data_IF_443169150849
#
_entry.id   IF_443169150849
#
_cell.length_a   1.000
_cell.length_b   1.000
_cell.length_c   1.000
_cell.angle_alpha   90.00
_cell.angle_beta   90.00
_cell.angle_gamma   90.00
#
_symmetry.space_group_name_H-M   'P 1'
#
loop_
_entity.id
_entity.type
_entity.pdbx_description
1 polymer ?
#
# COMPACT_ATOMS: atom_id res chain seq x y z
N UNK A 1 -16.77 -37.12 -8.00
CA UNK A 1 -15.90 -35.61 -8.04
C UNK A 1 -15.24 -35.07 -9.33
N UNK A 2 -15.15 -34.43 -9.89
CA UNK A 2 -13.87 -33.79 -10.61
C UNK A 2 -13.24 -33.09 -9.78
N UNK A 3 -12.08 -33.30 -9.48
CA UNK A 3 -10.91 -32.58 -8.88
C UNK A 3 -11.06 -30.85 -9.67
N UNK A 4 -11.93 -29.76 -8.84
CA UNK A 4 -11.56 -28.37 -9.67
C UNK A 4 -10.24 -27.98 -9.85
N UNK A 5 -9.90 -27.01 -11.13
CA UNK A 5 -8.29 -26.22 -10.65
C UNK A 5 -8.38 -25.36 -10.02
N UNK A 6 -7.61 -25.45 -8.83
CA UNK A 6 -7.39 -24.27 -7.74
C UNK A 6 -7.02 -22.68 -7.95
N UNK A 7 -6.52 -22.79 -9.39
CA UNK A 7 -6.00 -21.73 -10.14
C UNK A 7 -5.47 -21.60 -11.25
N UNK A 8 -5.52 -20.70 -12.44
CA UNK A 8 -4.62 -20.84 -12.97
C UNK A 8 -3.75 -19.88 -13.44
N UNK A 9 -2.69 -19.30 -13.69
CA UNK A 9 -1.51 -18.74 -13.57
C UNK A 9 -1.16 -18.47 -15.11
N UNK A 10 -1.35 -17.39 -15.62
CA UNK A 10 -1.06 -16.72 -16.77
C UNK A 10 0.50 -16.07 -16.71
N UNK A 11 1.42 -16.11 -17.18
CA UNK A 11 2.07 -15.26 -17.21
C UNK A 11 2.50 -14.72 -18.90
N UNK A 12 2.29 -13.54 -19.50
CA UNK A 12 2.32 -12.86 -20.77
C UNK A 12 3.93 -11.71 -20.99
N UNK A 13 4.81 -12.65 -21.46
CA UNK A 13 6.28 -12.12 -22.16
C UNK A 13 5.80 -11.64 -23.33
N UNK A 14 6.90 -10.51 -23.89
CA UNK A 14 7.32 -10.18 -25.04
C UNK A 14 7.87 -11.24 -25.80
N UNK A 15 7.75 -11.78 -26.72
CA UNK A 15 8.77 -12.92 -27.58
C UNK A 15 9.82 -11.91 -28.37
N UNK A 16 10.50 -11.41 -28.13
CA UNK A 16 11.98 -11.14 -29.22
C UNK A 16 12.58 -9.48 -29.38
N UNK A 17 11.70 -8.52 -27.96
CA UNK A 17 12.05 -7.62 -27.43
C UNK A 17 11.49 -6.71 -28.41
N UNK A 18 10.66 -7.00 -29.65
CA UNK A 18 10.46 -5.85 -30.49
C UNK A 18 8.84 -5.45 -29.48
N UNK A 19 9.08 -4.20 -29.19
CA UNK A 19 8.73 -3.53 -28.28
C UNK A 19 7.04 -2.93 -29.39
N UNK A 20 6.18 -3.75 -29.08
CA UNK A 20 4.88 -3.83 -30.19
C UNK A 20 4.26 -2.22 -29.42
N UNK A 21 4.83 -1.32 -30.40
CA UNK A 21 3.76 0.21 -30.30
C UNK A 21 2.30 -0.35 -29.98
N UNK A 22 2.07 0.28 -28.96
CA UNK A 22 0.62 -0.09 -27.77
C UNK A 22 -0.34 0.53 -29.02
N UNK A 23 -0.08 1.00 -30.71
CA UNK A 23 -1.16 1.47 -31.20
C UNK A 23 -1.35 0.15 -32.59
N UNK A 24 -0.39 -0.77 -32.78
CA UNK A 24 -0.92 -1.19 -33.68
C UNK A 24 -1.93 -2.54 -33.37
N UNK A 25 -2.72 -2.77 -34.25
CA UNK A 25 -3.74 -3.55 -33.77
C UNK A 25 -3.14 -4.88 -33.91
N UNK A 26 -3.35 -5.67 -32.42
CA UNK A 26 -2.95 -6.70 -32.33
C UNK A 26 -3.69 -7.68 -32.78
N UNK A 27 -3.26 -8.66 -33.47
CA UNK A 27 -3.99 -9.48 -34.70
C UNK A 27 -5.25 -10.43 -34.22
N UNK A 28 -6.53 -9.93 -34.87
CA UNK A 28 -7.73 -10.40 -34.00
C UNK A 28 -7.60 -11.95 -34.41
N UNK A 29 -7.10 -12.35 -34.65
CA UNK A 29 -6.52 -14.15 -35.01
C UNK A 29 -6.12 -15.08 -33.60
N UNK A 30 -5.44 -14.26 -33.12
CA UNK A 30 -4.61 -14.52 -31.73
C UNK A 30 -5.44 -14.70 -30.86
N UNK A 31 -6.24 -13.77 -30.39
CA UNK A 31 -7.59 -14.23 -29.40
C UNK A 31 -8.58 -14.94 -29.69
N UNK A 32 -8.83 -15.23 -30.59
CA UNK A 32 -10.02 -16.19 -31.23
C UNK A 32 -9.38 -17.80 -30.53
N UNK A 33 -7.62 -17.86 -30.91
CA UNK A 33 -7.36 -18.95 -30.53
C UNK A 33 -6.98 -19.11 -28.93
N UNK A 34 -6.60 -18.15 -28.31
CA UNK A 34 -6.84 -18.26 -27.13
C UNK A 34 -8.20 -18.55 -26.37
N UNK A 35 -9.32 -17.84 -27.10
CA UNK A 35 -10.44 -17.86 -26.25
C UNK A 35 -11.24 -19.34 -26.38
N UNK A 36 -10.82 -20.08 -27.60
CA UNK A 36 -10.73 -21.90 -28.06
C UNK A 36 -10.07 -22.18 -26.55
N UNK A 37 -9.21 -21.87 -26.79
CA UNK A 37 -8.12 -23.05 -25.66
C UNK A 37 -8.69 -22.60 -24.34
N UNK A 38 -8.92 -21.61 -23.74
CA UNK A 38 -9.03 -21.20 -22.63
C UNK A 38 -11.01 -21.84 -22.24
N UNK A 39 -11.80 -21.49 -23.27
CA UNK A 39 -13.00 -22.03 -22.82
C UNK A 39 -13.11 -23.39 -22.25
N UNK A 40 -12.80 -24.53 -22.64
CA UNK A 40 -12.97 -25.60 -21.69
C UNK A 40 -12.30 -25.85 -20.39
N UNK A 41 -11.21 -24.83 -19.92
CA UNK A 41 -10.73 -24.54 -18.84
C UNK A 41 -11.84 -23.78 -17.44
N UNK A 42 -11.96 -22.38 -18.26
CA UNK A 42 -12.59 -21.58 -17.34
C UNK A 42 -13.29 -22.00 -16.10
N UNK A 43 -14.60 -23.17 -16.60
CA UNK A 43 -15.86 -23.59 -15.57
C UNK A 43 -15.07 -24.20 -14.28
N UNK A 44 -13.64 -24.50 -14.34
CA UNK A 44 -12.55 -25.20 -13.43
C UNK A 44 -11.62 -24.05 -12.61
N UNK A 45 -11.71 -23.08 -13.12
CA UNK A 45 -10.77 -22.13 -12.55
C UNK A 45 -11.77 -20.86 -11.55
N UNK A 46 -11.35 -21.27 -10.17
CA UNK A 46 -11.46 -20.57 -8.87
C UNK A 46 -10.95 -19.46 -9.18
N UNK A 47 -9.55 -19.27 -9.50
CA UNK A 47 -9.06 -18.25 -9.42
C UNK A 47 -8.01 -17.54 -10.14
N UNK A 48 -7.96 -16.43 -10.95
CA UNK A 48 -7.07 -16.14 -12.07
C UNK A 48 -5.77 -15.00 -12.25
N UNK A 49 -4.52 -15.52 -11.90
CA UNK A 49 -3.86 -14.72 -11.64
C UNK A 49 -2.82 -14.55 -13.30
N UNK A 50 -2.37 -12.74 -13.57
CA UNK A 50 -2.10 -12.56 -14.86
C UNK A 50 -0.98 -11.96 -14.09
N UNK A 51 0.27 -12.17 -14.78
CA UNK A 51 1.60 -11.53 -14.60
C UNK A 51 2.12 -10.79 -16.26
N UNK A 52 2.31 -9.75 -16.32
CA UNK A 52 2.35 -8.83 -17.53
C UNK A 52 3.53 -7.25 -17.54
N UNK A 53 4.78 -7.75 -18.57
CA UNK A 53 5.70 -6.91 -18.72
C UNK A 53 5.61 -6.10 -19.81
N UNK A 54 4.62 -6.21 -20.44
CA UNK A 54 4.23 -6.26 -22.14
C UNK A 54 3.09 -5.24 -22.03
N UNK A 55 2.46 -4.13 -22.89
CA UNK A 55 1.18 -2.99 -22.87
C UNK A 55 0.28 -3.93 -24.21
N UNK A 56 -0.26 -5.45 -23.45
CA UNK A 56 -1.11 -5.99 -23.24
C UNK A 56 -2.45 -6.06 -22.73
N UNK A 57 -2.84 -5.05 -22.55
CA UNK A 57 -4.10 -4.52 -21.88
C UNK A 57 -5.46 -4.76 -22.68
N UNK A 58 -5.47 -5.18 -23.50
CA UNK A 58 -6.45 -5.56 -24.38
C UNK A 58 -6.49 -6.93 -24.28
N UNK A 59 -5.14 -7.49 -24.02
CA UNK A 59 -5.32 -9.34 -23.75
C UNK A 59 -5.80 -9.46 -22.36
N UNK A 60 -5.35 -8.54 -21.43
CA UNK A 60 -5.66 -8.86 -19.85
C UNK A 60 -7.14 -8.83 -19.65
N UNK A 61 -7.95 -7.67 -20.45
CA UNK A 61 -8.97 -7.61 -20.66
C UNK A 61 -10.05 -8.87 -21.18
N UNK A 62 -9.64 -9.16 -22.29
CA UNK A 62 -10.01 -10.49 -23.14
C UNK A 62 -10.05 -11.92 -22.10
N UNK A 63 -8.60 -11.93 -21.58
CA UNK A 63 -9.06 -12.99 -20.56
C UNK A 63 -9.55 -12.81 -19.28
N UNK A 64 -9.89 -12.20 -18.98
CA UNK A 64 -10.32 -11.51 -17.86
C UNK A 64 -12.08 -11.34 -18.40
N UNK A 65 -12.93 -10.90 -19.41
CA UNK A 65 -13.96 -11.51 -19.63
C UNK A 65 -14.38 -12.94 -20.21
N UNK A 66 -13.32 -13.43 -20.81
CA UNK A 66 -13.33 -14.92 -20.95
C UNK A 66 -13.74 -15.58 -19.66
N UNK A 67 -13.06 -15.21 -18.29
CA UNK A 67 -13.12 -15.92 -17.34
C UNK A 67 -14.19 -15.50 -16.83
N UNK A 68 -14.88 -14.33 -17.00
CA UNK A 68 -16.23 -14.02 -16.55
C UNK A 68 -17.53 -14.94 -17.56
N UNK A 69 -17.26 -15.08 -18.75
CA UNK A 69 -18.02 -15.35 -20.04
C UNK A 69 -18.30 -16.92 -19.47
N UNK A 70 -17.28 -17.10 -19.43
CA UNK A 70 -17.03 -19.34 -19.24
C UNK A 70 -16.79 -19.77 -18.37
N UNK A 71 -16.31 -18.97 -16.78
CA UNK A 71 -16.56 -19.44 -15.58
C UNK A 71 -17.48 -19.96 -15.14
N UNK A 72 -17.72 -20.80 -13.52
CA UNK A 72 -18.55 -21.38 -13.35
C UNK A 72 -19.09 -19.89 -11.98
N UNK A 73 -20.04 -19.62 -12.28
CA UNK A 73 -20.56 -18.15 -11.42
C UNK A 73 -20.52 -18.80 -9.98
N UNK A 74 -20.02 -17.47 -8.82
CA UNK A 74 -19.83 -17.58 -7.81
C UNK A 74 -18.58 -18.50 -7.31
N UNK A 75 -18.11 -19.12 -8.45
CA UNK A 75 -16.44 -19.70 -7.80
C UNK A 75 -14.99 -18.97 -8.21
N UNK A 76 -15.34 -17.80 -8.30
CA UNK A 76 -14.05 -17.18 -8.34
C UNK A 76 -13.96 -15.92 -7.27
N UNK A 77 -12.90 -17.06 -6.60
CA UNK A 77 -12.03 -16.53 -5.18
C UNK A 77 -11.14 -15.37 -5.29
N UNK A 78 -10.17 -15.80 -6.27
CA UNK A 78 -9.31 -14.53 -6.52
C UNK A 78 -8.76 -13.77 -8.00
N UNK A 79 -8.44 -12.32 -7.93
CA UNK A 79 -8.06 -12.05 -9.34
C UNK A 79 -6.97 -11.02 -9.03
N UNK A 80 -5.87 -11.76 -9.45
CA UNK A 80 -4.42 -10.46 -9.61
C UNK A 80 -3.70 -10.71 -11.09
N UNK A 81 -4.05 -9.11 -10.58
CA UNK A 81 -2.99 -8.91 -12.22
C UNK A 81 -1.91 -7.61 -11.83
N UNK A 82 -0.58 -8.21 -12.07
CA UNK A 82 0.48 -7.52 -12.15
C UNK A 82 0.77 -6.94 -13.46
N UNK A 83 0.45 -6.18 -13.53
CA UNK A 83 1.07 -5.37 -15.24
C UNK A 83 2.33 -4.31 -14.78
N UNK A 84 3.57 -4.80 -15.24
CA UNK A 84 4.39 -3.89 -15.62
C UNK A 84 4.52 -2.96 -16.93
N UNK A 85 4.22 -1.19 -16.27
CA UNK A 85 4.78 -0.68 -17.38
C UNK A 85 3.40 -0.42 -18.63
N UNK A 86 2.78 -0.37 -18.06
CA UNK A 86 1.36 0.16 -18.92
C UNK A 86 1.39 1.39 -19.25
N UNK A 87 1.50 1.89 -20.33
CA UNK A 87 1.52 3.40 -20.76
C UNK A 87 0.34 3.70 -20.96
N UNK A 88 -0.70 3.05 -20.38
CA UNK A 88 -2.59 3.61 -20.65
C UNK A 88 -3.06 2.40 -19.43
N UNK A 89 -3.70 3.25 -18.62
CA UNK A 89 -4.43 2.37 -17.45
C UNK A 89 -6.08 1.79 -18.16
N UNK A 90 -5.71 0.58 -17.76
CA UNK A 90 -7.39 -0.25 -18.29
C UNK A 90 -8.21 -0.34 -17.26
N UNK A 91 -9.47 -0.04 -17.86
CA UNK A 91 -10.54 -0.55 -17.39
C UNK A 91 -11.68 -2.01 -17.70
N UNK A 92 -11.58 -2.53 -17.29
CA UNK A 92 -12.05 -3.45 -17.10
C UNK A 92 -13.72 -3.43 -16.15
N UNK A 93 -14.85 -3.80 -16.84
CA UNK A 93 -16.08 -3.16 -16.37
C UNK A 93 -17.39 -3.63 -17.02
N UNK A 94 -18.44 -4.15 -16.98
CA UNK A 94 -19.67 -4.04 -17.80
C UNK A 94 -19.22 -2.39 -18.72
N UNK A 95 -19.12 -2.66 -20.19
CA UNK A 95 -19.32 -1.52 -20.85
C UNK A 95 -20.57 -0.58 -20.39
N UNK A 96 -20.07 0.74 -20.21
CA UNK A 96 -21.22 1.66 -19.26
C UNK A 96 -21.84 1.76 -20.19
N UNK A 97 -23.18 2.56 -19.76
CA UNK A 97 -24.24 2.60 -21.31
C UNK A 97 -23.38 4.02 -22.27
N UNK A 98 -22.57 4.62 -22.04
CA UNK A 98 -21.97 5.56 -22.85
C UNK A 98 -20.86 4.79 -24.20
N UNK A 99 -20.72 3.67 -23.64
CA UNK A 99 -19.41 2.57 -24.48
C UNK A 99 -19.78 1.77 -25.30
N UNK A 100 -20.90 1.04 -25.30
CA UNK A 100 -21.67 -0.27 -25.74
C UNK A 100 -23.11 -0.21 -25.51
N UNK A 101 -24.16 0.29 -25.88
CA UNK A 101 -25.35 0.73 -25.98
C UNK A 101 -26.63 -0.45 -26.63
N UNK A 102 -25.52 -1.76 -26.64
CA UNK A 102 -26.53 -2.81 -26.67
C UNK A 102 -26.26 -4.32 -25.69
N UNK A 103 -25.89 -4.06 -24.23
CA UNK A 103 -25.34 -5.26 -23.36
C UNK A 103 -27.16 -5.11 -22.84
N UNK A 104 -27.33 -6.73 -22.62
CA UNK A 104 -28.79 -6.98 -21.78
C UNK A 104 -28.44 -7.05 -20.30
N UNK A 105 -29.43 -6.17 -19.71
CA UNK A 105 -29.47 -6.82 -18.16
C UNK A 105 -28.66 -7.84 -17.73
N UNK A 106 -28.54 -9.37 -18.30
CA UNK A 106 -28.69 -10.14 -18.05
C UNK A 106 -26.87 -10.35 -17.62
N UNK A 107 -25.89 -9.63 -18.54
CA UNK A 107 -24.68 -9.75 -18.71
C UNK A 107 -24.16 -8.95 -17.86
N UNK A 108 -24.30 -7.25 -17.30
CA UNK A 108 -24.68 -7.00 -15.81
C UNK A 108 -24.85 -7.77 -14.73
N UNK A 109 -26.11 -8.53 -14.83
CA UNK A 109 -26.15 -9.19 -13.26
C UNK A 109 -25.31 -10.57 -13.59
N UNK A 110 -24.70 -11.22 -14.62
CA UNK A 110 -23.63 -12.07 -14.79
C UNK A 110 -22.30 -11.50 -14.58
N UNK A 111 -22.03 -10.19 -14.56
CA UNK A 111 -20.62 -9.95 -14.31
C UNK A 111 -21.10 -9.33 -12.79
N UNK A 112 -21.68 -8.75 -12.26
CA UNK A 112 -22.17 -8.97 -10.93
C UNK A 112 -22.13 -9.89 -9.80
N UNK A 113 -22.66 -11.33 -10.51
CA UNK A 113 -22.77 -12.40 -9.48
C UNK A 113 -21.27 -13.28 -9.93
N UNK A 114 -20.33 -12.94 -10.91
CA UNK A 114 -19.32 -13.51 -11.21
C UNK A 114 -18.24 -13.01 -10.18
N UNK A 115 -18.40 -11.73 -9.79
CA UNK A 115 -17.28 -11.06 -8.63
C UNK A 115 -17.73 -11.14 -7.44
N UNK A 116 -19.15 -11.23 -7.41
CA UNK A 116 -19.49 -11.75 -5.40
C UNK A 116 -19.15 -12.57 -4.78
N UNK A 117 -18.12 -13.65 -5.26
CA UNK A 117 -17.64 -14.35 -4.57
C UNK A 117 -16.27 -14.50 -4.19
N UNK A 118 -15.36 -12.95 -4.89
CA UNK A 118 -14.17 -12.50 -4.82
C UNK A 118 -13.98 -12.42 -3.52
N UNK A 119 -12.57 -12.82 -3.24
CA UNK A 119 -11.78 -12.54 -1.63
C UNK A 119 -10.30 -12.05 -2.00
N UNK A 120 -9.85 -11.89 -3.14
CA UNK A 120 -8.47 -11.61 -3.07
C UNK A 120 -8.97 -10.31 -4.27
N UNK A 121 -8.93 -9.17 -4.49
CA UNK A 121 -7.98 -8.57 -5.52
C UNK A 121 -7.17 -7.43 -5.57
N UNK A 122 -6.39 -7.94 -6.59
CA UNK A 122 -5.19 -7.44 -6.18
C UNK A 122 -4.69 -6.53 -7.93
N UNK A 123 -4.47 -5.71 -8.00
CA UNK A 123 -4.69 -5.18 -9.45
C UNK A 123 -3.64 -3.86 -9.79
N UNK A 124 -2.98 -4.08 -11.04
CA UNK A 124 -1.62 -2.97 -11.06
C UNK A 124 -2.12 -2.66 -12.41
N UNK A 125 -2.09 -1.11 -12.76
CA UNK A 125 -2.29 -0.38 -13.67
C UNK A 125 -3.86 -0.92 -14.29
N UNK A 126 -4.73 -1.50 -13.81
CA UNK A 126 -5.71 -2.25 -14.33
C UNK A 126 -6.89 -2.05 -13.26
N UNK A 127 -7.93 -1.47 -14.23
CA UNK A 127 -8.99 -1.32 -12.63
C UNK A 127 -10.60 -1.65 -13.54
N UNK A 128 -10.76 -3.05 -11.77
CA UNK A 128 -12.36 -3.14 -12.64
C UNK A 128 -13.64 -2.35 -11.47
N UNK A 129 -14.41 -1.51 -12.55
CA UNK A 129 -14.83 -0.33 -12.40
C UNK A 129 -15.56 -0.54 -11.24
N UNK A 130 -15.13 0.41 -10.00
CA UNK A 130 -15.60 0.48 -8.82
C UNK A 130 -16.91 0.86 -8.25
N UNK A 131 -17.72 1.83 -9.45
CA UNK A 131 -19.11 2.00 -9.39
C UNK A 131 -19.92 0.87 -8.55
N UNK A 132 -19.42 -0.06 -8.53
CA UNK A 132 -20.13 -1.43 -8.40
C UNK A 132 -20.30 -1.90 -7.11
N UNK A 133 -20.67 -1.89 -6.19
CA UNK A 133 -21.15 -2.85 -4.76
C UNK A 133 -20.95 -4.36 -4.85
N UNK A 134 -20.68 -4.72 -6.39
CA UNK A 134 -20.48 -6.33 -6.68
C UNK A 134 -19.38 -6.54 -5.67
N UNK A 135 -18.49 -6.51 -4.93
CA UNK A 135 -17.43 -7.03 -3.87
C UNK A 135 -18.11 -6.82 -2.68
N UNK A 136 -18.68 -8.10 -2.66
CA UNK A 136 -19.31 -8.17 -0.83
C UNK A 136 -18.63 -9.00 -0.14
N UNK A 137 -17.48 -9.45 -0.18
CA UNK A 137 -16.83 -9.85 0.85
C UNK A 137 -15.29 -9.76 0.34
N UNK A 138 -14.63 -9.30 -0.43
CA UNK A 138 -12.86 -8.98 0.03
C UNK A 138 -12.57 -9.00 1.28
N UNK A 139 -11.73 -9.90 1.01
CA UNK A 139 -10.78 -9.72 2.49
C UNK A 139 -9.61 -9.09 2.54
N UNK A 140 -9.02 -8.80 0.88
CA UNK A 140 -7.84 -8.45 0.32
C UNK A 140 -8.24 -7.23 -0.62
N UNK A 141 -7.55 -6.22 -0.69
CA UNK A 141 -7.63 -5.02 -1.70
C UNK A 141 -6.54 -4.58 -1.92
N UNK A 142 -5.64 -4.91 -3.20
CA UNK A 142 -4.93 -4.19 -3.19
C UNK A 142 -4.60 -3.16 -4.72
N UNK A 143 -4.27 -1.96 -4.79
CA UNK A 143 -4.49 -1.11 -5.64
C UNK A 143 -3.32 -0.59 -5.63
N UNK A 144 -2.51 -0.98 -7.44
CA UNK A 144 -0.97 -0.66 -7.64
C UNK A 144 -1.10 0.51 -8.71
N UNK A 145 -0.32 1.48 -8.65
CA UNK A 145 -0.04 2.56 -9.72
C UNK A 145 -1.40 2.51 -10.81
N UNK A 146 -1.88 3.21 -9.97
CA UNK A 146 -3.72 3.79 -11.21
C UNK A 146 -3.13 5.00 -11.41
N UNK A 147 -2.92 5.15 -13.17
CA UNK A 147 -2.43 6.12 -14.16
C UNK A 147 -3.43 7.32 -13.86
N UNK A 148 -3.08 8.37 -14.08
CA UNK A 148 -3.71 9.20 -14.21
C UNK A 148 -5.85 9.71 -15.26
N UNK A 149 -5.33 8.69 -15.74
CA UNK A 149 -6.81 8.80 -16.80
C UNK A 149 -7.56 8.16 -15.94
N UNK A 150 -7.45 7.29 -15.05
CA UNK A 150 -8.58 6.90 -13.87
C UNK A 150 -8.54 6.95 -12.73
N UNK A 151 -8.97 7.80 -12.16
CA UNK A 151 -9.94 8.55 -10.93
C UNK A 151 -10.30 7.87 -9.97
N UNK A 152 -10.46 7.10 -8.84
CA UNK A 152 -11.35 6.65 -7.60
C UNK A 152 -11.70 8.04 -7.22
N UNK A 153 -13.08 7.90 -7.54
CA UNK A 153 -13.31 9.03 -5.98
C UNK A 153 -13.74 8.61 -4.80
N UNK A 154 -13.91 9.80 -3.43
CA UNK A 154 -14.05 8.88 -2.48
C UNK A 154 -15.45 8.09 -2.43
N UNK A 155 -16.06 8.35 -2.97
CA UNK A 155 -17.20 7.69 -3.14
C UNK A 155 -17.66 6.16 -3.89
N UNK A 156 -16.83 6.00 -4.54
CA UNK A 156 -16.55 5.13 -5.43
C UNK A 156 -15.59 3.87 -4.87
N UNK A 157 -14.65 4.77 -3.50
CA UNK A 157 -13.98 3.73 -2.50
C UNK A 157 -14.82 3.08 -1.24
N UNK A 158 -15.49 4.27 -0.94
CA UNK A 158 -16.28 4.16 0.29
C UNK A 158 -17.39 2.86 -0.45
N UNK A 159 -18.20 2.78 -1.22
CA UNK A 159 -18.97 1.76 -1.67
C UNK A 159 -18.45 0.41 -1.98
N UNK A 160 -16.89 0.52 -2.20
CA UNK A 160 -16.18 -0.67 -2.12
C UNK A 160 -16.00 -1.34 -0.71
N UNK A 161 -15.69 -0.44 0.15
CA UNK A 161 -15.29 -0.76 1.19
C UNK A 161 -16.12 -1.01 2.10
N UNK A 162 -17.60 -0.53 1.90
CA UNK A 162 -19.20 -0.87 2.68
C UNK A 162 -19.56 -2.14 2.64
N UNK A 163 -19.44 -2.16 1.04
CA UNK A 163 -19.73 -3.85 0.50
C UNK A 163 -18.71 -4.81 1.03
N UNK A 164 -17.45 -4.44 1.18
CA UNK A 164 -16.61 -5.58 1.83
C UNK A 164 -15.70 -5.43 3.58
N UNK A 165 -16.63 -5.02 4.39
CA UNK A 165 -16.28 -5.19 5.64
C UNK A 165 -15.62 -6.09 6.57
N UNK A 166 -15.01 -7.45 5.71
CA UNK A 166 -14.42 -8.48 6.06
C UNK A 166 -13.06 -7.73 5.86
N UNK A 167 -12.08 -6.78 5.02
CA UNK A 167 -10.77 -6.70 4.48
C UNK A 167 -10.07 -6.71 5.41
N UNK A 168 -9.06 -7.86 5.33
CA UNK A 168 -8.09 -7.66 6.31
C UNK A 168 -6.65 -6.90 5.94
N UNK A 169 -6.34 -7.04 4.66
CA UNK A 169 -5.63 -6.28 3.71
C UNK A 169 -5.87 -5.01 3.07
N UNK A 170 -5.25 -3.97 3.16
CA UNK A 170 -5.69 -2.89 2.06
C UNK A 170 -4.57 -2.22 1.80
N UNK A 171 -4.23 -2.15 0.67
CA UNK A 171 -2.82 -1.32 0.28
C UNK A 171 -3.46 -0.57 -0.96
N UNK A 172 -3.35 0.85 -1.42
CA UNK A 172 -3.06 1.86 -2.17
C UNK A 172 -1.50 2.15 -2.34
N UNK A 173 -0.93 1.56 -3.29
CA UNK A 173 0.30 2.07 -3.57
C UNK A 173 0.33 2.85 -5.27
N UNK A 174 0.21 4.52 -4.79
CA UNK A 174 0.06 4.75 -6.27
C UNK A 174 -1.23 5.07 -6.78
N UNK A 175 -2.18 4.62 -5.64
CA UNK A 175 -3.68 5.10 -6.20
C UNK A 175 -4.38 6.62 -6.18
N UNK A 176 -4.85 6.75 -7.08
CA UNK A 176 -5.44 8.17 -7.79
C UNK A 176 -6.32 8.12 -6.84
N UNK A 177 -7.12 8.51 -5.80
CA UNK A 177 -8.13 8.79 -5.28
C UNK A 177 -8.37 10.60 -5.26
N UNK A 178 -9.59 10.84 -5.81
CA UNK A 178 -10.43 11.94 -5.91
C UNK A 178 -10.57 12.38 -4.42
N UNK A 179 -10.05 13.79 -4.32
CA UNK A 179 -10.98 14.50 -2.97
C UNK A 179 -12.54 14.76 -3.50
N UNK A 180 -13.30 14.67 -2.88
CA UNK A 180 -14.90 14.87 -3.45
C UNK A 180 -15.44 16.07 -2.35
N UNK A 181 -15.44 17.32 -2.56
CA UNK A 181 -15.77 18.86 -1.64
C UNK A 181 -16.90 18.63 -0.86
N UNK A 182 -17.56 17.91 -0.90
CA UNK A 182 -19.31 17.54 -0.31
C UNK A 182 -19.45 16.18 -0.06
N UNK A 183 -18.43 15.31 0.06
CA UNK A 183 -18.56 14.07 0.74
C UNK A 183 -18.67 13.94 2.28
N UNK A 184 -19.62 13.38 2.52
CA UNK A 184 -20.26 13.54 4.13
C UNK A 184 -20.34 12.01 4.06
N UNK A 185 -20.16 11.05 4.35
CA UNK A 185 -20.30 9.71 4.88
C UNK A 185 -19.88 9.24 6.17
N UNK A 186 -20.12 8.94 6.83
CA UNK A 186 -19.30 8.65 8.27
C UNK A 186 -18.50 7.12 8.19
N UNK A 187 -17.16 7.41 8.64
CA UNK A 187 -16.36 6.50 8.20
C UNK A 187 -16.57 4.91 8.92
N UNK A 188 -15.75 4.10 8.07
CA UNK A 188 -16.23 2.16 7.95
C UNK A 188 -15.83 1.84 9.18
N UNK A 189 -15.58 1.12 10.21
CA UNK A 189 -15.35 0.04 10.74
C UNK A 189 -14.66 -1.09 10.18
N UNK A 190 -13.91 -0.93 9.53
CA UNK A 190 -13.18 -2.21 9.33
C UNK A 190 -12.37 -2.85 10.24
N UNK A 191 -13.22 -4.15 11.28
CA UNK A 191 -12.71 -4.71 12.35
C UNK A 191 -11.65 -5.47 12.47
N UNK A 192 -11.51 -6.09 11.01
CA UNK A 192 -10.51 -6.88 10.31
C UNK A 192 -9.51 -6.67 9.71
N UNK A 193 -9.05 -5.53 9.98
CA UNK A 193 -7.90 -4.82 9.12
C UNK A 193 -6.72 -4.97 9.83
N UNK A 194 -5.98 -5.61 9.05
CA UNK A 194 -4.58 -6.57 9.66
C UNK A 194 -3.66 -5.81 9.30
N UNK A 195 -3.19 -5.46 7.94
CA UNK A 195 -2.44 -4.67 7.38
C UNK A 195 -3.51 -3.11 6.12
N UNK A 196 -2.54 -2.24 6.27
CA UNK A 196 -2.78 -0.90 5.62
C UNK A 196 -1.32 -0.40 5.45
N UNK A 197 -1.55 -0.55 4.00
CA UNK A 197 -0.21 0.02 3.34
C UNK A 197 -0.86 1.45 2.32
N UNK A 198 -0.17 2.39 2.60
CA UNK A 198 -0.14 3.79 1.48
C UNK A 198 0.84 3.72 0.62
N UNK A 199 1.24 4.59 -0.22
CA UNK A 199 1.96 4.96 -0.96
C UNK A 199 2.13 6.02 -1.73
N UNK A 200 2.17 7.24 -1.54
CA UNK A 200 1.97 8.51 -2.22
C UNK A 200 3.47 8.45 -3.34
N UNK A 201 2.98 8.94 -4.40
CA UNK A 201 3.89 8.98 -5.70
C UNK A 201 3.47 10.31 -6.08
N UNK A 202 4.78 11.03 -6.55
CA UNK A 202 4.52 12.30 -7.25
C UNK A 202 3.57 12.41 -8.58
N UNK A 203 3.20 13.43 -8.56
CA UNK A 203 2.26 13.73 -10.55
C UNK A 203 1.06 13.26 -10.47
N UNK A 204 0.09 12.54 -9.13
CA UNK A 204 -1.27 12.31 -9.26
C UNK A 204 -1.81 13.75 -8.88
N UNK A 205 -2.97 13.33 -9.84
CA UNK A 205 -4.15 14.29 -9.39
C UNK A 205 -4.57 13.91 -8.20
N UNK A 206 -4.84 12.84 -7.58
CA UNK A 206 -6.00 12.32 -6.75
C UNK A 206 -4.13 11.77 -5.62
N UNK A 207 -4.90 11.83 -4.34
CA UNK A 207 -3.81 11.07 -3.35
C UNK A 207 -4.59 9.93 -2.29
N UNK A 208 -3.77 8.73 -2.03
CA UNK A 208 -4.28 7.80 -1.61
C UNK A 208 -4.94 7.89 -0.17
N UNK A 209 -4.21 9.07 0.52
CA UNK A 209 -4.42 9.42 1.71
C UNK A 209 -5.52 10.28 1.93
N UNK A 210 -6.87 10.27 1.10
CA UNK A 210 -7.61 10.21 1.79
C UNK A 210 -8.78 9.32 1.87
N UNK A 211 -8.22 8.09 1.52
CA UNK A 211 -8.85 6.75 1.95
C UNK A 211 -8.54 7.03 3.23
N UNK A 212 -7.67 7.29 4.05
CA UNK A 212 -7.79 7.50 5.76
C UNK A 212 -9.25 8.32 6.58
N UNK A 213 -9.50 9.02 5.66
CA UNK A 213 -10.85 9.81 6.15
C UNK A 213 -12.07 8.79 6.53
N UNK A 214 -11.89 7.73 5.59
CA UNK A 214 -13.07 6.66 4.90
C UNK A 214 -13.06 5.68 6.23
N UNK A 215 -11.76 5.60 7.03
CA UNK A 215 -11.77 4.56 8.22
C UNK A 215 -11.89 4.70 9.41
N UNK A 216 -12.66 4.56 10.28
CA UNK A 216 -12.37 4.85 11.48
C UNK A 216 -11.71 3.56 12.10
N UNK A 217 -11.82 3.78 13.71
CA UNK A 217 -10.62 2.53 14.58
C UNK A 217 -11.69 1.71 14.70
N UNK A 218 -11.03 0.30 14.24
CA UNK A 218 -11.70 -1.25 14.64
C UNK A 218 -11.31 -1.57 16.10
N UNK A 219 -11.76 -2.88 16.38
CA UNK A 219 -11.54 -3.11 17.79
C UNK A 219 -10.11 -4.13 17.79
N UNK A 220 -9.89 -4.56 16.49
CA UNK A 220 -8.52 -5.25 16.85
C UNK A 220 -6.78 -4.30 15.85
N UNK A 221 -5.63 -4.74 16.77
CA UNK A 221 -4.55 -3.80 16.52
C UNK A 221 -4.07 -4.46 15.08
N UNK A 222 -3.77 -2.94 14.25
CA UNK A 222 -2.91 -3.44 12.52
C UNK A 222 -1.74 -2.80 12.72
N UNK A 223 -0.97 -3.31 11.31
CA UNK A 223 0.09 -2.81 10.59
C UNK A 223 -0.25 -2.12 9.91
N UNK A 224 0.89 -0.70 10.25
CA UNK A 224 0.69 0.14 8.88
C UNK A 224 1.56 0.47 8.74
N UNK A 225 1.98 1.03 6.91
CA UNK A 225 3.29 1.37 5.92
C UNK A 225 2.56 2.37 5.32
N UNK A 226 3.68 3.18 5.28
CA UNK A 226 3.43 4.85 4.68
C UNK A 226 4.46 5.07 4.30
N UNK A 227 4.64 5.19 2.58
CA UNK A 227 5.62 5.14 1.76
C UNK A 227 5.63 6.65 0.95
N UNK A 228 6.57 7.89 0.87
CA UNK A 228 6.39 9.47 0.35
C UNK A 228 7.61 9.41 -0.86
N UNK A 229 7.08 8.79 -1.95
CA UNK A 229 8.13 9.12 -2.91
C UNK A 229 8.14 10.38 -3.71
N UNK A 230 9.05 11.13 -3.51
CA UNK A 230 8.97 12.49 -4.36
C UNK A 230 8.29 13.54 -4.39
N UNK A 231 7.34 13.61 -2.66
CA UNK A 231 6.56 14.39 -2.55
C UNK A 231 6.29 14.93 -1.10
N UNK A 232 5.85 16.50 -1.13
CA UNK A 232 5.46 17.22 0.28
C UNK A 232 4.08 16.44 0.36
N UNK A 233 3.83 16.33 1.60
CA UNK A 233 2.45 15.86 1.97
C UNK A 233 1.77 17.98 1.82
N UNK A 234 0.73 17.89 1.62
CA UNK A 234 0.43 19.42 1.59
C UNK A 234 -0.46 19.21 3.40
N UNK A 235 -0.55 20.70 4.22
CA UNK A 235 -1.06 20.45 5.05
C UNK A 235 -2.82 19.57 5.43
N UNK A 236 -2.93 19.89 4.56
CA UNK A 236 -4.88 19.12 4.83
C UNK A 236 -4.67 17.81 4.94
N UNK A 237 -3.49 17.10 4.11
CA UNK A 237 -3.06 15.63 3.95
C UNK A 237 -2.48 15.16 5.03
N UNK A 238 -1.76 15.74 5.79
CA UNK A 238 -1.00 15.71 7.07
C UNK A 238 -2.12 15.49 8.22
N UNK A 239 -3.23 16.56 7.65
CA UNK A 239 -4.25 16.34 9.01
C UNK A 239 -5.43 15.28 9.19
N UNK A 240 -5.18 15.09 7.69
CA UNK A 240 -5.85 13.61 7.69
C UNK A 240 -5.23 12.50 8.27
N UNK A 241 -4.25 12.20 8.05
CA UNK A 241 -2.93 11.38 8.64
C UNK A 241 -3.02 11.15 10.13
N UNK A 242 -2.69 12.62 10.55
CA UNK A 242 -2.86 12.86 11.82
C UNK A 242 -4.09 12.02 12.88
N UNK A 243 -5.17 12.78 12.07
CA UNK A 243 -6.52 12.63 12.59
C UNK A 243 -6.52 10.84 12.85
N UNK A 244 -5.95 10.24 11.79
CA UNK A 244 -6.44 9.21 11.28
C UNK A 244 -5.58 8.21 12.23
N UNK A 245 -4.29 9.05 12.80
CA UNK A 245 -3.36 7.96 14.03
C UNK A 245 -3.77 8.01 15.13
N UNK A 246 -4.28 9.29 15.96
CA UNK A 246 -4.96 9.62 17.31
C UNK A 246 -5.83 8.66 17.67
N UNK A 247 -6.42 8.14 16.66
CA UNK A 247 -7.64 7.26 16.77
C UNK A 247 -7.63 5.95 16.71
N UNK A 248 -6.74 5.52 16.14
CA UNK A 248 -6.21 4.27 15.58
C UNK A 248 -5.74 3.39 16.46
N UNK A 249 -5.77 1.78 16.20
CA UNK A 249 -5.24 0.50 16.77
C UNK A 249 -3.77 0.18 15.94
N UNK A 250 -3.23 1.38 15.37
CA UNK A 250 -2.36 0.88 14.69
C UNK A 250 -0.72 0.49 16.08
N UNK A 251 -0.25 -0.53 15.64
CA UNK A 251 0.54 -1.54 16.90
C UNK A 251 2.23 -1.59 16.47
N UNK A 252 1.77 -1.37 14.75
CA UNK A 252 3.50 -1.16 14.15
C UNK A 252 3.36 0.04 12.56
N UNK A 253 3.78 0.89 13.17
CA UNK A 253 3.82 2.33 12.36
C UNK A 253 5.36 1.88 11.23
N UNK A 254 5.31 1.46 9.65
CA UNK A 254 6.37 1.89 8.91
C UNK A 254 6.32 3.28 8.32
N UNK A 255 7.53 3.61 8.19
CA UNK A 255 7.78 5.44 7.25
C UNK A 255 8.66 4.96 6.72
N UNK A 256 8.28 5.03 5.46
CA UNK A 256 9.59 4.90 4.25
C UNK A 256 9.36 6.76 3.78
N UNK A 257 10.51 7.39 3.83
CA UNK A 257 10.61 8.84 3.27
C UNK A 257 11.45 8.99 2.21
N UNK A 258 11.49 9.17 1.52
CA UNK A 258 12.98 9.31 0.37
C UNK A 258 13.89 10.23 0.53
N UNK A 259 13.92 11.12 1.27
CA UNK A 259 15.39 12.07 1.75
C UNK A 259 14.51 13.00 1.57
N UNK A 260 13.39 13.53 1.36
CA UNK A 260 12.07 14.78 0.92
C UNK A 260 11.71 15.08 2.57
N UNK A 261 11.73 16.51 2.60
CA UNK A 261 11.60 17.00 3.93
C UNK A 261 9.77 16.34 4.51
N UNK A 262 10.53 14.70 5.46
CA UNK A 262 9.41 14.08 6.05
C UNK A 262 8.34 15.33 6.96
N UNK A 263 7.37 15.23 7.13
CA UNK A 263 6.26 16.22 8.13
C UNK A 263 6.46 15.35 9.22
N UNK A 264 7.54 15.22 9.86
CA UNK A 264 8.40 14.85 11.26
C UNK A 264 6.85 15.27 12.39
N UNK A 265 6.37 16.19 11.82
CA UNK A 265 4.78 16.43 13.04
C UNK A 265 3.91 15.34 12.91
N UNK A 266 3.69 14.66 11.78
CA UNK A 266 2.77 13.85 11.90
C UNK A 266 3.51 12.26 12.68
N UNK A 267 4.01 11.87 12.87
CA UNK A 267 4.85 10.96 13.95
C UNK A 267 4.02 11.72 16.02
N UNK A 268 4.64 13.10 15.77
CA UNK A 268 4.50 13.67 16.98
C UNK A 268 2.99 13.60 17.52
N UNK A 269 1.95 12.79 16.41
CA UNK A 269 0.57 12.79 17.19
C UNK A 269 0.74 11.47 17.94
N UNK A 270 0.02 11.65 18.80
CA UNK A 270 -0.34 10.27 19.89
C UNK A 270 -0.33 9.61 19.01
N UNK A 271 -0.46 8.61 19.17
CA UNK A 271 -0.96 6.87 18.46
C UNK A 271 -0.34 5.87 19.98
N UNK A 272 -2.01 5.99 20.37
CA UNK A 272 -2.26 5.23 21.51
C UNK A 272 -1.35 3.68 21.85
N UNK A 273 -1.86 3.54 20.83
CA UNK A 273 -1.69 1.52 20.77
C UNK A 273 0.15 1.11 20.15
N UNK A 274 0.58 2.17 19.61
CA UNK A 274 2.20 1.84 19.04
C UNK A 274 3.23 1.33 19.95
N UNK A 275 3.25 -0.21 19.37
CA UNK A 275 4.72 -1.27 19.57
C UNK A 275 5.86 -0.50 19.54
N UNK A 276 5.42 -0.39 17.69
CA UNK A 276 6.81 -0.24 16.98
C UNK A 276 6.53 0.66 15.71
N UNK A 277 7.59 1.40 16.02
CA UNK A 277 7.79 2.29 15.28
C UNK A 277 9.46 1.74 14.32
N UNK A 278 8.93 1.70 12.86
CA UNK A 278 9.91 1.83 11.73
C UNK A 278 9.85 2.88 10.51
N UNK A 279 11.17 3.46 10.95
CA UNK A 279 11.68 4.63 10.29
C UNK A 279 12.28 4.32 8.74
N UNK A 280 12.58 4.33 7.42
CA UNK A 280 13.35 3.83 6.31
C UNK A 280 13.75 5.19 5.47
N UNK A 281 14.83 5.98 4.85
CA UNK A 281 15.15 6.48 4.15
C UNK A 281 15.05 8.04 4.50
N UNK A 282 14.03 8.03 5.95
CA UNK A 282 13.97 9.66 6.32
C UNK A 282 14.60 10.61 6.50
N UNK A 283 14.75 11.54 6.49
CA UNK A 283 15.22 13.11 6.32
C UNK A 283 14.82 13.32 8.15
N UNK A 284 15.74 13.08 9.24
CA UNK A 284 15.24 13.61 10.30
C UNK A 284 15.36 14.65 10.52
N UNK A 285 16.47 16.14 9.92
CA UNK A 285 16.87 17.31 10.25
C UNK A 285 15.59 18.18 10.46
N UNK A 286 14.32 17.85 9.92
CA UNK A 286 13.41 18.95 10.18
C UNK A 286 13.03 19.44 11.17
N UNK A 287 13.05 20.59 11.46
CA UNK A 287 12.98 22.20 11.87
C UNK A 287 11.41 22.05 12.91
N UNK A 288 10.90 21.04 12.22
CA UNK A 288 9.33 20.73 13.33
C UNK A 288 9.66 20.18 14.72
N UNK A 289 10.99 19.32 14.30
CA UNK A 289 11.43 18.78 15.75
C UNK A 289 12.03 19.88 16.92
N UNK A 290 12.69 20.79 16.17
CA UNK A 290 13.26 21.69 16.89
C UNK A 290 12.10 22.95 17.42
N UNK A 291 11.05 22.98 16.74
CA UNK A 291 10.30 23.49 17.50
C UNK A 291 9.23 22.66 18.62
N UNK A 292 9.03 21.60 18.80
CA UNK A 292 8.27 20.79 19.63
C UNK A 292 8.89 20.68 20.39
N UNK A 293 10.22 21.14 20.72
CA UNK A 293 10.88 20.99 21.47
C UNK A 293 11.00 22.33 22.43
N UNK A 294 11.13 23.45 21.82
CA UNK A 294 10.50 24.73 22.21
C UNK A 294 9.15 25.15 23.08
N UNK A 295 8.30 24.26 22.52
CA UNK A 295 7.20 24.24 23.42
C UNK A 295 6.78 23.52 24.55
N UNK A 296 7.57 22.31 24.89
CA UNK A 296 8.42 21.67 25.76
C UNK A 296 9.09 22.21 27.09
N UNK A 297 10.07 23.01 26.38
CA UNK A 297 10.70 23.74 27.30
C UNK A 297 10.50 25.31 28.23
N UNK A 298 9.52 25.69 27.56
CA UNK A 298 8.69 26.71 27.92
C UNK A 298 7.40 26.76 29.11
N UNK A 299 7.63 25.60 29.82
CA UNK A 299 7.23 25.59 31.46
C UNK A 299 5.20 25.17 31.32
N UNK A 300 4.70 24.53 31.93
CA UNK A 300 3.73 24.34 32.44
C UNK A 300 2.38 23.58 31.44
N UNK A 301 3.07 22.61 30.65
CA UNK A 301 2.53 21.62 29.89
C UNK A 301 2.89 20.21 29.50
N UNK A 302 2.49 19.06 30.54
CA UNK A 302 2.65 17.84 30.76
C UNK A 302 2.43 17.53 29.03
N UNK A 303 3.21 17.76 27.99
CA UNK A 303 3.31 17.26 26.74
C UNK A 303 2.99 15.44 26.84
N UNK A 304 1.85 14.71 27.14
CA UNK A 304 1.47 13.86 27.09
C UNK A 304 2.22 12.96 26.55
N UNK A 305 2.95 11.84 26.45
CA UNK A 305 4.10 11.03 25.91
C UNK A 305 3.31 10.69 24.16
N UNK A 306 3.80 11.04 23.05
CA UNK A 306 2.55 10.95 22.22
C UNK A 306 2.69 8.80 21.63
N UNK A 307 3.86 8.50 22.68
CA UNK A 307 3.79 6.56 22.33
C UNK A 307 3.75 6.12 23.51
N UNK A 308 3.04 6.17 24.35
CA UNK A 308 3.24 5.40 25.65
C UNK A 308 3.49 4.05 25.85
N UNK A 309 3.09 3.60 24.52
CA UNK A 309 3.30 2.00 24.54
C UNK A 309 4.96 1.69 23.55
N UNK A 310 5.27 2.51 23.17
CA UNK A 310 6.37 2.23 21.70
C UNK A 310 7.87 1.11 22.85
N UNK A 311 7.91 0.16 22.59
CA UNK A 311 9.03 -0.89 22.54
C UNK A 311 10.13 -0.96 21.79
N UNK A 312 9.51 -0.90 20.49
CA UNK A 312 10.79 -1.48 19.29
C UNK A 312 10.84 -0.17 18.40
N UNK A 313 11.85 0.77 18.14
CA UNK A 313 12.49 1.45 17.70
C UNK A 313 13.10 1.19 16.49
N UNK A 314 13.02 0.89 15.36
CA UNK A 314 13.38 0.65 13.90
C UNK A 314 13.93 1.59 12.60
N UNK A 315 15.50 1.82 12.53
CA UNK A 315 15.84 2.68 11.89
C UNK A 315 16.39 2.19 10.62
N UNK A 316 16.88 2.55 9.20
CA UNK A 316 17.00 2.09 8.65
C UNK A 316 17.36 3.13 7.20
N UNK A 317 18.66 3.35 7.10
CA UNK A 317 19.01 4.41 6.13
C UNK A 317 18.52 5.96 6.43
N UNK A 318 18.33 6.26 7.59
CA UNK A 318 17.65 7.64 7.43
C UNK A 318 18.88 8.67 8.38
N UNK A 319 18.70 10.06 7.42
CA UNK A 319 19.79 11.08 7.68
C UNK A 319 19.36 12.33 9.03
N UNK A 320 20.02 12.48 9.37
CA UNK A 320 19.87 13.63 10.93
C UNK A 320 20.10 13.47 11.59
N UNK A 321 20.07 12.02 12.18
CA UNK A 321 20.11 10.75 13.27
C UNK A 321 20.47 11.43 14.25
N UNK A 322 21.92 12.03 14.42
CA UNK A 322 22.53 12.05 15.72
C UNK A 322 21.84 12.65 16.80
N UNK A 323 21.39 14.23 16.18
CA UNK A 323 21.07 15.07 17.46
C UNK A 323 19.19 14.42 17.82
N UNK A 324 18.59 14.57 15.99
CA UNK A 324 16.80 14.35 16.31
C UNK A 324 16.68 12.95 17.01
N UNK A 325 17.45 12.18 17.39
CA UNK A 325 17.38 10.35 17.37
C UNK A 325 17.08 10.73 19.04
N UNK A 326 18.40 11.03 19.47
CA UNK A 326 18.74 11.06 20.67
C UNK A 326 17.89 12.17 21.72
N UNK A 327 17.13 12.98 20.90
CA UNK A 327 16.07 13.57 21.47
C UNK A 327 14.67 13.07 21.49
N UNK A 328 14.68 12.18 20.24
CA UNK A 328 13.83 11.50 20.27
C UNK A 328 13.54 9.83 21.45
N UNK A 329 14.33 9.68 21.64
CA UNK A 329 14.97 8.76 22.60
C UNK A 329 14.93 9.20 23.60
N UNK A 330 15.37 10.08 24.61
CA UNK A 330 15.31 10.77 25.65
C UNK A 330 13.69 11.11 25.63
N UNK A 331 12.75 11.03 24.44
CA UNK A 331 11.54 11.44 25.18
C UNK A 331 10.41 10.29 25.48
N UNK A 332 10.97 9.30 24.78
CA UNK A 332 10.73 8.08 24.64
C UNK A 332 11.61 6.66 24.61
N UNK A 333 11.32 6.40 25.89
CA UNK A 333 12.60 4.81 26.70
C UNK A 333 11.77 3.75 25.86
N UNK A 334 12.46 3.37 24.47
CA UNK A 334 12.27 2.47 24.21
C UNK A 334 13.03 0.87 24.34
N UNK A 335 12.29 -0.30 24.67
CA UNK A 335 12.54 -1.11 25.55
C UNK A 335 13.99 -2.10 23.75
N UNK A 336 13.39 -1.96 23.00
CA UNK A 336 14.55 -2.48 21.82
C UNK A 336 14.76 -1.24 20.45
N UNK A 337 16.10 -1.25 20.20
CA UNK A 337 16.31 -0.01 19.13
C UNK A 337 16.97 -0.85 18.63
N UNK A 338 16.90 -0.90 16.74
CA UNK A 338 17.70 -1.49 15.78
C UNK A 338 17.93 -0.19 14.41
N UNK A 339 19.11 -0.25 14.91
CA UNK A 339 19.54 0.76 13.41
C UNK A 339 20.18 -0.41 11.84
N UNK A 340 20.21 0.29 10.66
CA UNK A 340 20.53 -0.22 9.71
C UNK A 340 20.92 0.54 8.72
N UNK A 341 22.35 0.64 8.49
CA UNK A 341 23.05 1.72 7.43
C UNK A 341 23.29 0.75 6.16
N UNK A 342 23.36 1.39 4.78
CA UNK A 342 24.46 0.88 3.80
C UNK A 342 25.30 1.95 3.81
N UNK A 343 26.29 0.93 4.03
CA UNK A 343 27.72 1.98 3.49
C UNK A 343 28.15 1.96 2.61
N UNK A 344 28.96 2.77 1.78
CA UNK A 344 29.10 2.76 0.35
C UNK A 344 28.71 3.80 -0.94
N UNK A 345 27.34 3.88 -0.95
CA UNK A 345 26.71 4.61 -2.36
C UNK A 345 26.78 5.96 -2.19
N UNK A 346 26.60 6.75 -0.87
CA UNK A 346 26.91 8.46 -0.74
C UNK A 346 27.24 9.06 -0.20
N UNK A 347 28.79 9.39 -0.33
CA UNK A 347 29.92 9.91 0.05
C UNK A 347 29.19 11.27 0.91
N UNK A 348 27.98 11.49 1.12
CA UNK A 348 27.46 12.77 1.63
C UNK A 348 26.57 12.59 2.62
N UNK A 349 26.45 12.08 2.54
CA UNK A 349 24.94 11.25 3.37
C UNK A 349 25.07 11.24 5.61
N UNK A 350 26.68 10.86 5.41
CA UNK A 350 27.25 10.39 6.50
C UNK A 350 28.36 10.90 6.99
N UNK A 351 28.66 12.34 6.94
CA UNK A 351 29.58 12.88 7.10
C UNK A 351 29.10 13.38 8.74
N UNK A 352 27.66 14.06 9.00
CA UNK A 352 27.01 13.69 10.50
C UNK A 352 27.12 13.18 11.46
N UNK A 353 27.14 11.58 10.83
CA UNK A 353 27.78 10.35 12.24
C UNK A 353 28.98 10.26 12.82
N UNK A 354 29.40 10.89 12.16
CA UNK A 354 30.97 10.95 12.67
C UNK A 354 31.65 9.41 13.20
N UNK A 355 32.59 8.91 13.90
CA UNK A 355 33.06 8.07 13.85
C UNK A 355 31.63 6.94 14.25
N UNK A 356 31.58 5.83 13.46
CA UNK A 356 30.81 4.98 13.79
C UNK A 356 30.78 4.42 15.33
N UNK A 357 32.01 3.74 16.18
CA UNK A 357 31.94 3.79 17.29
C UNK A 357 31.46 4.61 18.44
N UNK A 358 31.81 5.61 18.13
CA UNK A 358 30.89 6.89 18.51
C UNK A 358 29.52 7.06 19.01
N UNK A 359 29.33 6.48 17.56
CA UNK A 359 27.48 6.65 17.97
C UNK A 359 27.03 5.54 18.54
N UNK A 360 27.33 4.30 18.16
CA UNK A 360 27.27 3.17 18.85
C UNK A 360 27.35 2.86 20.08
N UNK A 361 28.28 4.03 20.89
CA UNK A 361 28.66 4.08 22.57
C UNK A 361 27.84 4.84 22.60
N UNK A 362 27.61 6.18 21.89
CA UNK A 362 26.33 6.86 22.43
C UNK A 362 24.72 5.84 22.33
N UNK A 363 24.38 5.59 21.50
CA UNK A 363 23.34 4.83 21.60
C UNK A 363 23.23 3.37 22.97
N UNK A 364 24.10 2.53 22.85
CA UNK A 364 24.27 1.83 24.04
C UNK A 364 25.04 2.18 25.14
N UNK A 365 24.77 3.60 25.70
CA UNK A 365 24.72 4.62 26.81
C UNK A 365 23.40 4.94 27.11
N UNK A 366 22.54 5.25 26.13
CA UNK A 366 21.48 5.86 26.15
C UNK A 366 19.83 4.67 26.31
N UNK A 367 20.48 3.95 25.68
CA UNK A 367 18.80 2.57 25.28
C UNK A 367 19.37 1.13 26.15
N UNK A 368 19.19 0.84 27.33
CA UNK A 368 19.30 -0.38 28.07
C UNK A 368 18.99 -1.71 26.37
N UNK A 369 19.88 -2.65 26.20
CA UNK A 369 19.69 -4.04 25.49
C UNK A 369 20.11 -2.79 23.99
N UNK A 370 20.01 -2.02 23.14
CA UNK A 370 20.40 -1.79 22.21
C UNK A 370 21.01 -2.67 21.16
N UNK A 371 20.46 -3.55 20.28
CA UNK A 371 21.21 -4.10 18.97
C UNK A 371 21.55 -3.24 17.91
N UNK A 372 22.66 -3.10 17.45
CA UNK A 372 23.35 -2.51 16.16
C UNK A 372 23.66 -3.54 14.83
N UNK A 373 22.94 -3.41 14.35
CA UNK A 373 22.69 -4.39 13.15
C UNK A 373 23.38 -3.75 11.91
N UNK A 374 24.58 -4.81 11.15
CA UNK A 374 24.97 -3.99 9.81
C UNK A 374 24.37 -4.92 8.88
N UNK A 375 23.84 -4.61 7.92
CA UNK A 375 23.30 -5.48 6.59
C UNK A 375 23.89 -5.25 5.47
N UNK A 376 25.04 -6.05 4.83
CA UNK A 376 25.32 -5.66 3.40
C UNK A 376 24.15 -5.98 1.86
N UNK A 377 22.91 -6.54 2.17
CA UNK A 377 21.92 -6.75 1.98
C UNK A 377 20.79 -5.85 1.33
N UNK A 378 20.61 -6.38 0.23
CA UNK A 378 19.27 -5.26 -0.02
C UNK A 378 18.18 -4.75 0.93
N UNK A 379 17.49 -3.89 0.79
CA UNK A 379 16.29 -2.87 1.48
C UNK A 379 16.05 -4.62 2.29
N UNK A 380 16.07 -4.39 3.68
CA UNK A 380 15.39 -5.69 4.38
C UNK A 380 14.04 -5.69 4.70
N UNK A 381 13.51 -4.59 4.03
CA UNK A 381 11.97 -4.08 4.07
C UNK A 381 11.87 -4.40 2.33
N UNK A 382 11.15 -5.81 2.06
CA UNK A 382 10.13 -6.14 1.15
C UNK A 382 8.67 -4.93 1.26
N UNK A 383 8.51 -4.32 0.53
CA UNK A 383 7.14 -3.68 0.71
C UNK A 383 6.29 -4.22 0.29
N UNK A 384 6.79 -5.01 -0.77
CA UNK A 384 5.65 -5.84 -1.42
C UNK A 384 5.27 -7.24 -0.35
N UNK A 385 5.89 -7.23 0.95
CA UNK A 385 6.00 -8.59 1.78
C UNK A 385 5.10 -7.64 3.28
N UNK A 386 4.66 -6.60 2.89
CA UNK A 386 4.35 -6.40 4.39
C UNK A 386 3.52 -6.70 5.13
N UNK A 387 3.55 -7.11 7.10
CA UNK A 387 4.24 -6.51 7.65
C UNK A 387 6.06 -7.11 7.66
N UNK A 388 6.79 -6.28 7.69
CA UNK A 388 8.15 -6.64 7.52
C UNK A 388 8.72 -8.02 8.07
N UNK A 389 9.34 -9.59 7.58
CA UNK A 389 9.61 -10.26 8.67
C UNK A 389 10.88 -9.82 9.67
N UNK A 390 10.18 -9.09 10.60
CA UNK A 390 10.81 -8.65 11.82
C UNK A 390 10.54 -10.13 13.23
N UNK A 391 10.99 -11.23 12.76
CA UNK A 391 11.76 -11.83 13.79
C UNK A 391 12.11 -11.88 15.08
N UNK A 392 11.83 -11.25 15.60
CA UNK A 392 12.19 -10.51 17.09
C UNK A 392 13.30 -11.59 17.87
N UNK A 393 13.22 -12.89 17.13
CA UNK A 393 13.76 -14.11 18.58
C UNK A 393 14.23 -15.02 17.07
N UNK A 394 15.20 -14.74 16.04
CA UNK A 394 16.22 -15.06 15.10
C UNK A 394 17.43 -14.22 15.65
N UNK A 395 18.11 -14.17 16.41
CA UNK A 395 19.56 -13.93 16.21
C UNK A 395 20.31 -14.22 14.75
N UNK A 396 20.40 -13.41 13.73
CA UNK A 396 21.44 -13.77 12.90
C UNK A 396 22.90 -13.64 13.72
N UNK A 397 23.57 -14.71 13.59
CA UNK A 397 25.08 -14.97 14.30
C UNK A 397 26.05 -13.89 13.34
#
# INVERSE_FOLDING_TARGET
>A
MRAGLAGLYIHITERNGELYRADEDFPRYEYSELNQFLRPLMPRVCGLEITSRCGLAQYIRELVSSWIQYGTMKSAKYLVIEHKHAVNSTVIGPPTEASHPNYSLGEIEKFQSFFESLRTLRLHEIFISPANTIYHGLTELHLYDCLSDYNITQSCLFRLLSASLAIRSLRLIGANILAEPNFSFAPLSLKHLETLSIRVNQGQVGNPVYALALIKRGSDSFSMGFEFRRMHLEEPLVSIVQQFLAHSNVKLLHVRGWNIGFPFRMLLTPIPQLHTLALSYCDLRDSAIENFDRSSTNGSSSLSDPWPQLQVLLVHECVGIKSHLQRLLAIHPVQKFRAWWKFGDHPGRFEDLGDRARFEQVLRATIPDVKCGYSAFEDPIDWDAFPPPFDCDHDPE
#
